data_IF_736281248667
#
_entry.id   IF_736281248667
#
_cell.length_a   1.000
_cell.length_b   1.000
_cell.length_c   1.000
_cell.angle_alpha   90.00
_cell.angle_beta   90.00
_cell.angle_gamma   90.00
#
_symmetry.space_group_name_H-M   'P 1'
#
loop_
_entity.id
_entity.type
_entity.pdbx_description
1 polymer ?
#
# COMPACT_ATOMS: atom_id res chain seq x y z
N UNK A 1 11.43 -31.43 28.86
CA UNK A 1 12.62 -31.89 27.76
C UNK A 1 12.92 -30.89 26.84
N UNK A 2 13.73 -30.95 26.43
CA UNK A 2 15.04 -29.50 25.08
C UNK A 2 13.80 -29.86 24.24
N UNK A 3 13.62 -30.81 23.30
CA UNK A 3 12.50 -31.21 22.35
C UNK A 3 11.01 -30.17 22.58
N UNK A 4 10.76 -30.28 23.40
CA UNK A 4 9.10 -29.92 24.12
C UNK A 4 9.61 -28.36 24.50
N UNK A 5 10.78 -27.99 24.65
CA UNK A 5 11.11 -26.48 24.70
C UNK A 5 11.37 -26.11 23.25
N UNK A 6 11.50 -26.77 22.43
CA UNK A 6 12.34 -26.22 21.10
C UNK A 6 10.61 -26.02 20.52
N UNK A 7 9.96 -27.51 20.73
CA UNK A 7 8.61 -27.43 19.99
C UNK A 7 7.68 -26.02 20.58
N UNK A 8 7.23 -25.94 21.86
CA UNK A 8 6.98 -24.62 22.41
C UNK A 8 7.34 -23.15 21.65
N UNK A 9 8.28 -23.36 21.57
CA UNK A 9 9.15 -21.98 20.84
C UNK A 9 8.83 -21.94 19.66
N UNK A 10 8.79 -23.09 18.63
CA UNK A 10 8.02 -22.92 17.40
C UNK A 10 7.00 -22.04 17.08
N UNK A 11 6.00 -23.04 18.20
CA UNK A 11 5.03 -22.66 17.72
C UNK A 11 4.25 -21.74 18.54
N UNK A 12 5.28 -21.00 19.52
CA UNK A 12 5.30 -19.31 19.73
C UNK A 12 5.60 -18.37 18.37
N UNK A 13 6.66 -18.93 17.85
CA UNK A 13 6.73 -18.25 16.51
C UNK A 13 6.04 -17.93 15.68
N UNK A 14 5.00 -19.61 15.48
CA UNK A 14 4.06 -19.24 14.43
C UNK A 14 3.10 -18.56 14.96
N UNK A 15 2.62 -18.25 15.57
CA UNK A 15 1.60 -17.65 16.69
C UNK A 15 1.86 -16.10 16.01
N UNK A 16 2.86 -15.69 16.31
CA UNK A 16 3.88 -14.17 16.24
C UNK A 16 3.83 -13.81 15.09
N UNK A 17 4.56 -14.58 14.00
CA UNK A 17 4.35 -14.60 12.27
C UNK A 17 3.26 -14.45 11.84
N UNK A 18 2.18 -15.36 12.33
CA UNK A 18 0.73 -15.05 11.79
C UNK A 18 0.24 -14.01 12.24
N UNK A 19 0.71 -13.24 13.74
CA UNK A 19 -0.09 -11.95 14.32
C UNK A 19 0.24 -10.68 13.14
N UNK A 20 2.05 -11.00 12.91
CA UNK A 20 2.55 -9.74 11.78
C UNK A 20 1.97 -10.18 10.69
N UNK A 21 1.65 -10.98 10.04
CA UNK A 21 1.41 -10.98 8.58
C UNK A 21 0.20 -10.68 8.90
N UNK A 22 -0.90 -10.49 9.74
CA UNK A 22 -2.14 -10.34 9.63
C UNK A 22 -2.24 -8.27 9.85
N UNK A 23 -1.08 -8.22 10.39
CA UNK A 23 -1.11 -6.70 10.61
C UNK A 23 -0.62 -5.99 9.32
N UNK A 24 0.32 -6.75 8.64
CA UNK A 24 1.08 -5.86 7.76
C UNK A 24 -0.07 -6.45 6.07
N UNK A 25 -0.82 -7.03 6.31
CA UNK A 25 -2.66 -7.55 5.55
C UNK A 25 -2.96 -6.49 5.71
N UNK A 26 -3.73 -5.84 6.82
CA UNK A 26 -4.11 -5.07 6.94
C UNK A 26 -3.89 -3.37 6.95
N UNK A 27 -2.33 -3.16 6.76
CA UNK A 27 -1.98 -1.79 6.32
C UNK A 27 -1.55 -1.66 4.92
N UNK A 28 -1.12 -2.89 4.37
CA UNK A 28 -2.06 -3.13 2.46
C UNK A 28 -2.55 -3.03 2.14
N UNK A 29 -3.70 -3.07 2.82
CA UNK A 29 -5.25 -2.93 2.46
C UNK A 29 -5.87 -1.55 2.50
N UNK A 30 -5.48 -1.10 3.49
CA UNK A 30 -5.59 0.47 3.78
C UNK A 30 -4.95 1.48 2.78
N UNK A 31 -3.54 0.82 2.77
CA UNK A 31 -2.84 2.07 1.51
C UNK A 31 -3.00 1.46 0.54
N UNK A 32 -4.00 0.39 -0.36
CA UNK A 32 -4.90 0.16 -1.43
C UNK A 32 -5.73 0.99 -1.97
N UNK A 33 -6.41 1.14 -0.67
CA UNK A 33 -7.87 2.02 -0.84
C UNK A 33 -7.17 3.49 -0.65
N UNK A 34 -6.44 4.07 0.08
CA UNK A 34 -6.06 5.18 -0.15
C UNK A 34 -5.14 5.51 -1.29
N UNK A 35 -5.08 4.63 -1.83
CA UNK A 35 -3.95 4.58 -3.75
C UNK A 35 -4.90 4.95 -4.31
N UNK A 36 -6.27 3.95 -4.35
CA UNK A 36 -7.12 3.99 -5.19
C UNK A 36 -7.84 5.42 -5.45
N UNK A 37 -8.08 5.96 -3.91
CA UNK A 37 -8.81 7.63 -3.59
C UNK A 37 -7.33 8.32 -4.72
N UNK A 38 -6.25 8.53 -4.07
CA UNK A 38 -5.33 9.40 -5.09
C UNK A 38 -5.62 9.13 -6.43
N UNK A 39 -5.62 7.91 -6.81
CA UNK A 39 -5.91 7.79 -8.62
C UNK A 39 -7.45 8.45 -8.79
N UNK A 40 -8.01 8.42 -8.32
CA UNK A 40 -9.68 9.20 -8.33
C UNK A 40 -9.44 10.45 -8.08
N UNK A 41 -8.23 11.23 -7.40
CA UNK A 41 -8.61 12.62 -7.60
C UNK A 41 -7.38 12.96 -8.36
N UNK A 42 -6.38 12.45 -8.96
CA UNK A 42 -5.49 12.59 -10.36
C UNK A 42 -6.70 12.68 -11.79
N UNK A 43 -7.76 11.89 -11.64
CA UNK A 43 -8.12 11.91 -12.89
C UNK A 43 -10.07 12.83 -12.57
N UNK A 44 -10.25 13.49 -11.26
CA UNK A 44 -10.97 14.60 -11.35
C UNK A 44 -10.35 15.51 -11.83
N UNK A 45 -8.93 15.85 -11.09
CA UNK A 45 -7.85 17.23 -11.79
C UNK A 45 -7.75 17.22 -13.57
N UNK A 46 -7.60 15.81 -13.61
CA UNK A 46 -7.99 16.07 -15.17
C UNK A 46 -9.23 16.51 -15.94
N UNK A 47 -10.14 15.86 -15.36
CA UNK A 47 -11.32 16.89 -15.51
C UNK A 47 -11.57 17.97 -15.85
N UNK A 48 -11.27 18.45 -14.68
CA UNK A 48 -11.28 19.52 -14.02
C UNK A 48 -10.58 20.25 -15.32
N UNK A 49 -9.15 20.06 -15.16
CA UNK A 49 -8.51 20.86 -16.27
C UNK A 49 -9.14 21.13 -17.65
N UNK A 50 -9.50 20.11 -17.94
CA UNK A 50 -10.65 20.02 -19.08
C UNK A 50 -12.03 20.77 -19.61
N UNK A 51 -12.35 20.99 -18.53
CA UNK A 51 -13.44 22.02 -18.21
C UNK A 51 -12.72 23.60 -18.24
N UNK A 52 -11.83 23.49 -17.88
CA UNK A 52 -11.31 24.86 -17.33
C UNK A 52 -11.01 25.54 -19.19
N UNK A 53 -10.32 24.62 -19.90
CA UNK A 53 -10.01 24.73 -20.90
C UNK A 53 -11.43 25.26 -21.88
N UNK A 54 -12.18 24.07 -21.20
CA UNK A 54 -13.76 24.68 -22.48
C UNK A 54 -14.31 26.20 -22.01
N UNK A 55 -14.01 26.15 -20.29
CA UNK A 55 -14.68 27.94 -20.26
C UNK A 55 -14.02 29.04 -20.99
N UNK A 56 -12.59 28.09 -21.14
CA UNK A 56 -11.82 29.87 -21.83
C UNK A 56 -12.06 29.94 -23.17
N UNK A 57 -12.73 28.99 -23.68
CA UNK A 57 -13.04 29.02 -25.34
C UNK A 57 -14.31 29.76 -25.47
N UNK A 58 -15.24 29.59 -24.35
CA UNK A 58 -16.71 30.27 -24.36
C UNK A 58 -16.50 31.54 -24.05
N UNK A 59 -15.35 31.98 -23.17
CA UNK A 59 -14.94 33.19 -22.38
C UNK A 59 -14.76 34.12 -23.23
N UNK A 60 -13.88 33.53 -24.84
CA UNK A 60 -13.41 34.85 -25.65
C UNK A 60 -14.71 35.25 -26.55
N UNK A 61 -15.66 35.25 -25.86
CA UNK A 61 -17.00 36.42 -26.37
C UNK A 61 -17.05 37.58 -25.37
N UNK A 62 -16.22 37.62 -24.60
CA UNK A 62 -16.18 38.64 -23.74
C UNK A 62 -15.23 39.80 -24.24
N UNK A 63 -15.78 40.81 -24.56
CA UNK A 63 -14.85 42.27 -25.26
C UNK A 63 -14.48 42.76 -24.24
N UNK A 64 -12.94 43.13 -24.61
CA UNK A 64 -12.11 43.75 -24.22
C UNK A 64 -11.13 43.37 -23.62
N UNK A 65 -9.52 44.23 -24.43
CA UNK A 65 -8.09 43.49 -24.20
C UNK A 65 -8.05 43.52 -22.58
N UNK A 66 -8.31 44.46 -22.09
CA UNK A 66 -7.66 44.27 -20.29
C UNK A 66 -8.50 42.85 -19.70
N UNK A 67 -9.95 42.72 -20.30
CA UNK A 67 -10.34 41.38 -19.28
C UNK A 67 -10.19 39.97 -20.20
N UNK A 68 -9.37 39.90 -21.22
CA UNK A 68 -8.82 39.28 -21.91
C UNK A 68 -7.49 39.15 -20.94
N UNK A 69 -6.73 39.97 -21.43
CA UNK A 69 -5.28 39.96 -20.48
C UNK A 69 -5.42 39.28 -19.38
N UNK A 70 -6.20 39.74 -18.15
CA UNK A 70 -6.87 39.22 -16.70
C UNK A 70 -7.47 37.76 -16.80
N UNK A 71 -8.10 37.78 -17.81
CA UNK A 71 -8.90 36.30 -17.66
C UNK A 71 -7.36 34.84 -18.36
N UNK A 72 -6.56 35.44 -18.67
CA UNK A 72 -5.26 34.82 -19.44
C UNK A 72 -4.21 34.24 -18.36
N UNK A 73 -4.04 35.64 -17.79
CA UNK A 73 -3.64 35.49 -15.95
C UNK A 73 -3.78 34.67 -14.65
N UNK A 74 -5.18 34.92 -15.10
CA UNK A 74 -6.00 33.80 -14.14
C UNK A 74 -5.87 32.76 -14.57
N UNK A 75 -5.95 32.25 -15.87
CA UNK A 75 -5.89 31.00 -16.17
C UNK A 75 -5.04 30.15 -16.07
N UNK A 76 -3.54 30.74 -16.26
CA UNK A 76 -2.12 30.68 -16.18
C UNK A 76 -1.88 29.82 -14.55
N UNK A 77 -2.60 31.09 -13.94
CA UNK A 77 -2.11 30.69 -12.38
C UNK A 77 -2.80 29.80 -12.08
N UNK A 78 -4.23 29.27 -12.17
CA UNK A 78 -4.99 28.07 -12.05
C UNK A 78 -4.37 27.08 -12.21
N UNK A 79 -3.86 26.89 -13.71
CA UNK A 79 -3.62 25.74 -14.65
C UNK A 79 -1.93 25.73 -13.68
N UNK A 80 -1.33 26.33 -13.54
CA UNK A 80 0.02 26.18 -12.92
C UNK A 80 -0.26 25.84 -10.91
N UNK A 81 -1.22 26.10 -10.71
CA UNK A 81 -1.74 26.09 -9.00
C UNK A 81 -2.35 24.15 -9.33
N UNK A 82 -2.92 23.94 -10.55
CA UNK A 82 -3.40 22.55 -10.56
C UNK A 82 -2.50 21.32 -10.55
N UNK A 83 -1.11 22.31 -12.03
CA UNK A 83 -0.04 21.05 -11.87
C UNK A 83 0.64 20.95 -10.63
N UNK A 84 0.84 22.10 -10.03
CA UNK A 84 1.38 21.51 -8.58
C UNK A 84 0.85 20.81 -7.94
N UNK A 85 -0.83 20.94 -7.53
CA UNK A 85 -1.45 20.03 -6.86
C UNK A 85 -1.69 18.62 -7.41
N UNK A 86 -1.06 18.38 -8.70
CA UNK A 86 -1.61 17.10 -9.60
C UNK A 86 -0.45 16.21 -9.23
N UNK A 87 1.19 17.28 -9.44
CA UNK A 87 2.21 16.78 -9.07
C UNK A 87 2.29 15.99 -7.35
N UNK A 88 1.86 16.54 -6.23
CA UNK A 88 2.01 16.48 -5.12
C UNK A 88 1.35 15.34 -4.68
N UNK A 89 0.05 15.00 -5.39
CA UNK A 89 -1.25 14.04 -5.31
C UNK A 89 -0.21 12.46 -5.91
N UNK A 90 0.55 12.71 -7.40
CA UNK A 90 1.25 12.21 -7.44
C UNK A 90 2.12 11.26 -6.91
N UNK A 91 2.93 12.30 -6.30
CA UNK A 91 4.36 11.99 -5.69
C UNK A 91 3.52 11.16 -4.43
N UNK A 92 2.21 11.38 -3.56
CA UNK A 92 1.67 10.49 -2.42
C UNK A 92 1.13 9.02 -3.03
N UNK A 93 0.47 9.08 -4.33
CA UNK A 93 0.56 8.19 -4.72
C UNK A 93 1.46 7.20 -5.35
N UNK A 94 2.58 7.53 -5.86
CA UNK A 94 3.93 6.59 -5.58
C UNK A 94 4.65 6.26 -4.56
N UNK A 95 4.17 7.16 -3.36
CA UNK A 95 4.93 6.69 -1.64
C UNK A 95 4.36 5.57 -1.44
N UNK A 96 2.65 5.83 -1.96
CA UNK A 96 1.52 4.62 -1.77
C UNK A 96 1.90 3.26 -2.04
N UNK A 97 2.12 3.63 -3.66
CA UNK A 97 2.28 1.85 -4.20
C UNK A 97 3.84 1.54 -3.97
N UNK A 98 5.00 2.37 -3.59
CA UNK A 98 6.06 1.79 -3.26
C UNK A 98 6.11 1.29 -1.89
N UNK A 99 4.73 1.77 -0.97
CA UNK A 99 5.15 1.14 0.57
C UNK A 99 3.89 -0.05 0.40
N UNK A 100 2.75 -0.43 -0.44
CA UNK A 100 2.58 -1.56 -0.98
C UNK A 100 3.34 -2.38 -0.93
N UNK A 101 4.08 -2.56 -2.10
CA UNK A 101 5.51 -3.37 -2.87
C UNK A 101 6.61 -3.85 -1.29
N UNK A 102 6.49 -3.04 -0.35
CA UNK A 102 7.32 -3.54 0.42
C UNK A 102 6.41 -4.31 1.55
N UNK A 103 5.45 -3.76 1.96
CA UNK A 103 4.83 -4.54 2.64
C UNK A 103 4.36 -6.01 1.51
N UNK A 104 3.82 -6.55 0.55
CA UNK A 104 4.12 -7.20 -0.03
C UNK A 104 5.16 -8.35 -0.15
N UNK A 105 6.44 -7.66 -0.20
CA UNK A 105 7.77 -8.56 0.19
C UNK A 105 7.98 -8.76 1.73
N UNK A 106 7.57 -7.94 2.37
CA UNK A 106 7.37 -8.13 3.82
C UNK A 106 6.89 -9.60 4.07
N UNK A 107 4.99 -9.57 3.67
CA UNK A 107 4.43 -11.13 3.84
C UNK A 107 4.97 -12.16 2.69
N UNK A 108 5.68 -11.80 1.81
CA UNK A 108 6.12 -13.19 0.75
C UNK A 108 7.39 -13.52 2.29
N UNK A 109 8.09 -12.55 2.60
CA UNK A 109 9.01 -13.34 3.99
C UNK A 109 8.45 -13.75 4.71
N UNK A 110 7.41 -13.37 5.58
CA UNK A 110 6.92 -14.10 7.10
C UNK A 110 6.29 -14.92 6.26
N UNK A 111 5.62 -15.61 5.30
CA UNK A 111 4.88 -16.50 4.53
C UNK A 111 5.93 -17.67 4.10
N UNK A 112 7.41 -17.49 3.82
CA UNK A 112 8.22 -18.38 3.52
C UNK A 112 8.83 -18.73 5.49
N UNK A 113 9.14 -17.58 6.49
CA UNK A 113 9.19 -18.22 7.36
C UNK A 113 8.18 -19.06 8.32
N UNK A 114 7.22 -19.44 8.04
CA UNK A 114 5.54 -19.66 8.54
C UNK A 114 6.02 -20.66 7.73
N UNK A 115 6.30 -21.51 6.64
CA UNK A 115 6.53 -22.61 6.24
C UNK A 115 7.39 -23.12 6.50
N UNK A 116 9.22 -23.04 6.92
CA UNK A 116 9.88 -23.02 7.54
C UNK A 116 9.49 -23.88 8.51
N UNK A 117 9.03 -22.93 9.54
CA UNK A 117 8.58 -22.80 10.69
C UNK A 117 7.36 -23.96 11.25
N UNK A 118 6.58 -23.84 9.95
CA UNK A 118 5.47 -25.54 10.25
C UNK A 118 6.14 -26.87 10.08
N UNK A 119 7.32 -27.03 8.95
CA UNK A 119 7.91 -27.64 8.99
C UNK A 119 8.75 -28.55 10.01
N UNK A 120 9.39 -27.54 10.78
CA UNK A 120 10.17 -27.39 11.89
C UNK A 120 8.90 -27.95 13.17
N UNK A 121 8.12 -27.21 13.28
CA UNK A 121 6.72 -28.04 14.26
C UNK A 121 6.16 -29.43 13.84
N UNK A 122 6.53 -30.08 12.72
CA UNK A 122 6.07 -31.34 12.37
C UNK A 122 6.98 -32.17 12.86
N UNK A 123 8.05 -32.05 12.32
CA UNK A 123 9.41 -32.51 12.86
C UNK A 123 9.76 -32.56 14.23
N UNK A 124 9.66 -32.03 14.91
CA UNK A 124 9.58 -31.75 16.54
C UNK A 124 8.71 -32.79 16.98
N UNK A 125 7.28 -32.81 16.55
CA UNK A 125 6.14 -33.70 16.89
C UNK A 125 6.77 -34.82 16.69
N UNK A 126 7.14 -35.24 15.31
CA UNK A 126 7.44 -36.71 15.13
C UNK A 126 8.45 -36.98 16.49
N UNK A 127 9.40 -35.93 16.26
CA UNK A 127 10.76 -36.18 17.45
C UNK A 127 10.29 -37.08 18.58
N UNK A 128 9.11 -36.11 19.59
CA UNK A 128 8.80 -35.70 20.79
C UNK A 128 7.96 -37.20 20.33
N UNK A 129 6.91 -37.66 19.50
CA UNK A 129 6.89 -39.14 19.75
C UNK A 129 7.06 -40.46 20.03
N UNK A 130 8.23 -39.95 19.20
CA UNK A 130 9.42 -41.09 18.45
C UNK A 130 9.93 -41.31 20.24
N UNK A 131 10.52 -40.45 20.67
CA UNK A 131 11.08 -40.65 22.21
C UNK A 131 10.64 -41.09 23.25
N UNK A 132 9.18 -40.41 23.28
CA UNK A 132 8.01 -41.42 23.99
C UNK A 132 7.78 -42.47 24.01
N UNK A 133 7.56 -43.02 21.99
CA UNK A 133 7.24 -44.41 22.50
C UNK A 133 8.63 -45.35 22.69
N UNK A 134 9.86 -44.81 22.43
CA UNK A 134 11.74 -45.54 23.42
C UNK A 134 11.50 -45.30 24.29
N UNK A 135 11.06 -44.50 25.53
CA UNK A 135 11.07 -44.53 26.72
C UNK A 135 9.73 -45.11 27.92
N UNK A 136 8.60 -45.50 26.46
CA UNK A 136 7.74 -46.81 27.33
C UNK A 136 8.11 -48.25 27.33
N UNK A 137 9.45 -48.57 26.17
CA UNK A 137 9.57 -49.66 26.06
C UNK A 137 10.99 -50.03 27.56
#
# INVERSE_FOLDING_TARGET
STLTKEYNSVVNDITSLKTDLNVISDKANRLRVAAAEMQFCLEEITDITASLSKIRIDGSLWEGKMKKDNENILEDTLKAAMKTYQVKVSDIYESYTNEINRLYQQQDNISSSLNVKSAMKAHLKQEIKKKKETSDE
#
